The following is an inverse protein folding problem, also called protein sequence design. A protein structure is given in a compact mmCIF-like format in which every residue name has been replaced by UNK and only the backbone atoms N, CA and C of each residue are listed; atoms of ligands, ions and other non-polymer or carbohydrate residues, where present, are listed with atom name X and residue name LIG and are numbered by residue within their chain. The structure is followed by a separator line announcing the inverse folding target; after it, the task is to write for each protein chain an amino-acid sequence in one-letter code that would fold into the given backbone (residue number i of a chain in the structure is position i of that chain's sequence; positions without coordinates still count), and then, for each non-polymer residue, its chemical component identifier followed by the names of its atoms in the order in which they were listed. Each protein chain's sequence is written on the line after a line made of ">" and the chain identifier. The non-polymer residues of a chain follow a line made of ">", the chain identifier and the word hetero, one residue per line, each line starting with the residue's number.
data_IF_843214883533
#
_entry.id   IF_843214883533
#
_cell.length_a   1.000
_cell.length_b   1.000
_cell.length_c   1.000
_cell.angle_alpha   90.00
_cell.angle_beta   90.00
_cell.angle_gamma   90.00
#
_symmetry.space_group_name_H-M   'P 1'
#
loop_
_entity.id
_entity.type
_entity.pdbx_description
1 polymer ?
#
# COMPACT_ATOMS: atom_id res chain seq x y z
N UNK A 1 69.68 26.93 -0.60
CA UNK A 1 68.56 27.31 -1.89
C UNK A 1 67.93 25.79 -2.42
N UNK A 2 68.84 24.79 -3.31
CA UNK A 2 68.45 24.23 -3.27
C UNK A 2 67.38 23.44 -1.96
N UNK A 3 67.49 23.07 -1.10
CA UNK A 3 66.92 22.23 0.24
C UNK A 3 65.64 22.89 0.19
N UNK A 4 65.68 24.45 0.45
CA UNK A 4 64.75 25.14 0.72
C UNK A 4 63.12 24.93 -0.64
N UNK A 5 63.68 24.33 -1.68
CA UNK A 5 62.94 24.44 -2.96
C UNK A 5 61.99 23.05 -2.83
N UNK A 6 63.02 22.43 -2.47
CA UNK A 6 62.40 20.27 -2.13
C UNK A 6 61.54 20.84 -0.95
N UNK A 7 61.84 21.13 0.34
CA UNK A 7 61.25 21.41 1.33
C UNK A 7 59.85 21.90 1.59
N UNK A 8 59.84 23.08 0.37
CA UNK A 8 58.60 24.05 -0.03
C UNK A 8 57.71 22.84 -1.12
N UNK A 9 58.21 22.22 -1.83
CA UNK A 9 57.98 21.53 -2.72
C UNK A 9 57.04 20.12 -2.25
N UNK A 10 57.88 19.74 -1.00
CA UNK A 10 57.10 18.67 -0.24
C UNK A 10 56.16 19.04 0.70
N UNK A 11 55.98 20.30 1.14
CA UNK A 11 54.72 20.44 1.71
C UNK A 11 53.64 20.82 0.75
N UNK A 12 53.64 21.36 -0.02
CA UNK A 12 52.75 21.65 -0.91
C UNK A 12 52.35 20.41 -1.59
N UNK A 13 52.82 18.96 -1.90
CA UNK A 13 52.62 17.78 -1.79
C UNK A 13 51.45 16.90 -0.73
N UNK A 14 52.33 17.52 0.44
CA UNK A 14 51.03 17.25 1.63
C UNK A 14 50.07 17.90 1.67
N UNK A 15 49.71 19.20 1.24
CA UNK A 15 48.75 20.25 1.44
C UNK A 15 47.88 19.33 0.67
N UNK A 16 48.00 19.67 -0.84
CA UNK A 16 47.37 19.04 -1.68
C UNK A 16 46.88 17.23 -1.79
N UNK A 17 47.53 16.46 -1.36
CA UNK A 17 47.29 15.44 -0.55
C UNK A 17 46.18 14.61 0.55
N UNK A 18 46.48 16.69 1.10
CA UNK A 18 44.96 16.37 2.17
C UNK A 18 43.64 17.11 2.08
N UNK A 19 43.67 17.38 0.59
CA UNK A 19 42.52 18.29 0.15
C UNK A 19 41.93 16.76 -0.27
N UNK A 20 39.82 16.88 0.48
CA UNK A 20 39.36 16.12 0.47
C UNK A 20 37.96 17.13 -0.27
N UNK A 21 37.00 16.42 -0.98
CA UNK A 21 35.74 16.80 -1.29
C UNK A 21 34.76 15.97 -0.90
N UNK A 22 34.05 16.55 0.34
CA UNK A 22 32.90 16.21 0.55
C UNK A 22 31.71 16.28 -0.08
N UNK A 23 30.63 15.33 -0.68
CA UNK A 23 29.75 15.69 -1.50
C UNK A 23 28.27 16.59 -0.32
N UNK A 24 27.08 16.85 -1.32
CA UNK A 24 26.43 17.79 0.07
C UNK A 24 25.51 16.60 0.55
N UNK A 25 25.25 15.41 -0.04
CA UNK A 25 24.78 14.13 0.10
C UNK A 25 25.65 13.43 1.61
N UNK A 26 26.72 13.35 1.57
CA UNK A 26 28.14 12.81 2.99
C UNK A 26 27.99 13.62 3.85
N UNK A 27 28.53 13.12 4.42
CA UNK A 27 29.54 13.55 5.64
C UNK A 27 30.50 13.09 6.55
N UNK A 28 31.20 13.50 6.53
CA UNK A 28 33.05 13.33 6.40
C UNK A 28 32.87 12.68 7.90
N UNK A 29 33.40 11.86 8.32
CA UNK A 29 34.00 11.48 10.28
C UNK A 29 35.24 11.20 10.03
N UNK A 30 36.27 12.33 10.86
CA UNK A 30 37.40 11.92 10.84
C UNK A 30 38.23 10.83 12.27
N UNK A 31 38.95 10.55 12.12
CA UNK A 31 39.16 9.96 12.64
C UNK A 31 40.94 10.17 13.10
N UNK A 32 41.25 10.64 14.07
CA UNK A 32 42.87 10.91 14.03
C UNK A 32 43.69 10.30 15.26
N UNK A 33 43.98 9.73 14.12
CA UNK A 33 45.53 8.51 15.04
C UNK A 33 44.49 7.16 15.56
N UNK A 34 43.65 6.90 14.85
CA UNK A 34 42.29 5.84 15.17
C UNK A 34 41.59 6.66 16.80
N UNK A 35 41.44 8.04 16.76
CA UNK A 35 40.57 8.69 17.82
C UNK A 35 39.51 9.64 16.90
N UNK A 36 38.14 8.84 17.19
CA UNK A 36 37.42 9.95 16.86
C UNK A 36 37.36 11.61 17.23
N UNK A 37 37.38 12.66 15.89
CA UNK A 37 37.15 13.78 16.04
C UNK A 37 36.00 14.31 16.09
N UNK A 38 35.04 15.08 16.98
CA UNK A 38 33.93 14.86 17.34
C UNK A 38 33.04 16.04 16.18
N UNK A 39 34.15 16.98 15.26
CA UNK A 39 33.40 17.89 14.83
C UNK A 39 33.49 17.26 13.20
N UNK A 40 31.88 16.85 12.83
CA UNK A 40 31.98 16.20 11.23
C UNK A 40 32.36 17.19 10.41
N UNK A 41 32.93 16.99 9.37
CA UNK A 41 33.27 17.88 7.88
C UNK A 41 31.66 17.77 6.95
N UNK A 42 31.41 19.01 7.23
CA UNK A 42 30.30 19.20 6.44
C UNK A 42 30.35 19.29 4.92
N UNK A 43 29.77 19.21 3.73
CA UNK A 43 30.18 19.51 2.31
C UNK A 43 30.86 20.46 2.05
N UNK A 44 31.54 20.32 0.78
CA UNK A 44 32.98 20.98 0.35
C UNK A 44 34.03 20.48 -0.04
N UNK A 45 34.99 21.64 -0.12
CA UNK A 45 36.34 21.32 -0.04
C UNK A 45 36.63 21.16 1.67
N UNK A 46 37.43 20.36 1.63
CA UNK A 46 37.99 19.99 3.26
C UNK A 46 39.46 19.48 3.56
N UNK A 47 40.22 20.48 4.01
CA UNK A 47 41.65 19.49 4.49
C UNK A 47 41.75 18.96 5.32
N UNK A 48 41.98 18.01 5.37
CA UNK A 48 42.85 16.68 6.37
C UNK A 48 44.43 16.72 6.18
N UNK A 49 44.83 16.13 7.33
CA UNK A 49 46.18 15.82 7.59
C UNK A 49 46.40 14.22 7.14
N UNK A 50 47.04 14.21 5.78
CA UNK A 50 47.75 12.97 5.60
C UNK A 50 47.96 12.11 6.44
N UNK A 51 47.83 10.45 6.67
CA UNK A 51 48.68 10.14 7.28
C UNK A 51 48.33 9.68 8.67
N UNK A 52 48.19 11.25 9.43
CA UNK A 52 47.62 11.38 10.57
C UNK A 52 45.92 10.99 10.85
N UNK A 53 45.09 11.89 9.71
CA UNK A 53 43.59 12.09 9.80
C UNK A 53 43.07 10.76 8.22
N UNK A 54 42.30 9.71 9.00
CA UNK A 54 41.62 9.27 8.22
C UNK A 54 40.02 9.58 7.90
N UNK A 55 39.71 9.59 6.91
CA UNK A 55 38.36 10.24 6.64
C UNK A 55 37.37 9.43 5.90
N UNK A 56 36.23 8.53 6.77
CA UNK A 56 35.34 7.97 6.16
C UNK A 56 33.66 9.43 5.76
N UNK A 57 33.47 8.96 4.39
CA UNK A 57 32.09 9.25 3.98
C UNK A 57 31.07 8.58 4.04
N UNK A 58 30.07 9.01 4.96
CA UNK A 58 28.74 8.08 5.04
C UNK A 58 27.63 8.92 4.40
N UNK A 59 27.00 8.03 3.39
CA UNK A 59 25.58 8.93 3.03
C UNK A 59 24.62 9.30 3.74
N UNK A 60 24.10 10.42 3.65
CA UNK A 60 22.70 10.71 4.38
C UNK A 60 21.36 10.14 3.60
N UNK A 61 21.48 9.68 2.37
CA UNK A 61 20.46 9.58 1.42
C UNK A 61 20.07 7.96 1.79
N UNK A 62 18.48 8.12 1.22
CA UNK A 62 17.45 7.16 2.29
C UNK A 62 18.00 5.87 1.08
N UNK A 63 18.30 4.67 2.03
CA UNK A 63 18.80 3.53 1.18
C UNK A 63 17.48 2.71 0.98
N UNK A 64 17.16 1.88 -0.14
CA UNK A 64 16.51 0.45 -0.06
C UNK A 64 16.95 -0.66 0.73
N UNK A 65 16.55 -1.54 1.63
CA UNK A 65 17.41 -2.88 1.54
C UNK A 65 16.57 -3.61 1.61
N UNK A 66 16.34 -4.18 0.56
CA UNK A 66 15.20 -5.70 0.90
C UNK A 66 15.33 -6.90 1.57
N UNK A 67 14.46 -6.56 1.86
CA UNK A 67 14.40 -8.40 2.78
C UNK A 67 13.85 -9.10 1.83
N UNK A 68 14.53 -10.58 1.93
CA UNK A 68 14.60 -11.30 1.51
C UNK A 68 13.16 -12.19 1.66
N UNK A 69 12.95 -13.28 1.01
CA UNK A 69 11.50 -13.99 1.19
C UNK A 69 11.78 -15.12 2.09
N UNK A 70 11.32 -15.09 3.21
CA UNK A 70 11.93 -16.34 4.59
C UNK A 70 10.01 -17.02 4.96
N UNK A 71 9.95 -18.24 4.88
CA UNK A 71 9.10 -18.98 6.14
C UNK A 71 8.67 -18.51 6.75
N UNK A 72 7.31 -18.31 7.20
CA UNK A 72 7.12 -17.60 8.54
C UNK A 72 5.87 -18.76 9.10
N UNK A 73 5.76 -18.89 9.78
CA UNK A 73 4.47 -19.36 10.46
C UNK A 73 3.24 -18.50 11.08
N UNK A 74 2.15 -17.97 10.79
CA UNK A 74 1.71 -17.32 11.92
C UNK A 74 0.97 -17.74 13.00
N UNK A 75 0.08 -16.82 13.70
CA UNK A 75 -0.23 -17.35 14.95
C UNK A 75 -1.51 -18.14 14.77
N UNK A 76 -2.07 -18.26 13.61
CA UNK A 76 -3.04 -19.43 13.10
C UNK A 76 -2.39 -20.63 12.49
N UNK A 77 -1.17 -20.92 13.15
CA UNK A 77 -0.21 -22.17 12.22
C UNK A 77 -0.20 -22.12 10.74
N UNK A 78 -0.41 -20.96 10.13
CA UNK A 78 -0.30 -21.13 8.54
C UNK A 78 0.91 -20.75 8.16
N UNK A 79 2.04 -21.65 7.03
CA UNK A 79 3.04 -20.85 7.09
C UNK A 79 3.00 -20.34 5.77
N UNK A 80 3.60 -18.64 5.47
CA UNK A 80 3.29 -17.98 4.55
C UNK A 80 4.77 -17.81 4.16
N UNK A 81 4.90 -17.49 3.08
CA UNK A 81 6.31 -16.92 2.37
C UNK A 81 6.19 -15.33 2.18
N UNK A 82 7.03 -14.67 3.14
CA UNK A 82 6.63 -12.93 3.10
C UNK A 82 7.84 -12.48 3.11
N UNK A 83 8.10 -11.65 1.96
CA UNK A 83 9.29 -10.77 1.84
C UNK A 83 8.89 -9.40 1.86
N UNK A 84 9.55 -8.13 2.17
CA UNK A 84 9.84 -7.34 2.92
C UNK A 84 10.83 -6.28 2.32
N UNK A 85 10.66 -4.41 2.36
CA UNK A 85 11.42 -3.42 1.84
C UNK A 85 11.82 -2.88 2.96
N UNK A 86 12.70 -2.56 3.59
CA UNK A 86 13.00 -1.42 4.27
C UNK A 86 13.19 0.22 3.85
N UNK A 87 13.17 1.03 4.01
CA UNK A 87 13.86 2.44 3.88
C UNK A 87 14.26 2.99 5.06
N UNK A 88 15.64 3.25 4.80
CA UNK A 88 16.71 3.79 5.94
C UNK A 88 17.69 4.73 5.65
N UNK A 89 17.68 6.02 6.28
CA UNK A 89 19.18 6.84 6.18
C UNK A 89 19.60 6.71 7.63
N UNK A 90 20.74 6.84 7.26
CA UNK A 90 22.25 7.90 8.34
C UNK A 90 21.57 8.90 9.49
N UNK A 91 21.33 9.12 10.17
CA UNK A 91 21.15 10.79 10.47
C UNK A 91 22.27 11.42 11.47
N UNK A 92 22.88 9.87 11.78
CA UNK A 92 23.84 10.27 12.84
C UNK A 92 25.73 9.53 12.36
N UNK A 93 26.31 10.13 11.39
CA UNK A 93 27.38 9.40 10.93
C UNK A 93 28.51 9.01 12.19
N UNK A 94 27.97 9.57 13.21
CA UNK A 94 29.40 9.32 13.67
C UNK A 94 28.86 7.33 15.07
N UNK A 95 28.26 7.50 15.25
CA UNK A 95 26.91 6.73 15.88
C UNK A 95 27.24 5.13 14.61
N UNK A 96 26.98 5.64 13.41
CA UNK A 96 27.15 4.69 12.57
C UNK A 96 28.53 3.81 12.09
N UNK A 97 28.92 4.62 12.34
CA UNK A 97 30.67 3.81 11.99
C UNK A 97 31.27 3.63 13.27
N UNK A 98 30.91 4.04 14.94
CA UNK A 98 31.66 3.64 15.87
C UNK A 98 30.98 2.49 16.65
N UNK A 99 29.34 2.57 16.62
CA UNK A 99 28.18 1.62 17.53
C UNK A 99 28.58 0.25 16.39
N UNK A 100 28.52 0.36 15.00
CA UNK A 100 28.49 -1.00 14.31
C UNK A 100 29.21 -0.91 13.02
N UNK A 101 29.92 -2.18 12.72
CA UNK A 101 30.71 -2.29 11.80
C UNK A 101 30.10 -2.45 10.43
N UNK A 102 29.24 -2.96 10.06
CA UNK A 102 28.44 -2.98 8.96
C UNK A 102 27.10 -2.85 9.12
N UNK A 103 26.69 -1.10 8.81
CA UNK A 103 25.14 -0.95 9.26
C UNK A 103 24.14 -1.82 8.24
N UNK A 104 24.63 -2.07 7.03
CA UNK A 104 23.78 -2.48 6.20
C UNK A 104 23.36 -4.40 6.87
N UNK A 105 24.12 -5.00 6.84
CA UNK A 105 24.10 -6.26 7.24
C UNK A 105 23.44 -6.13 8.71
N UNK A 106 23.88 -5.24 9.35
CA UNK A 106 23.11 -5.32 11.21
C UNK A 106 21.55 -5.25 10.74
N UNK A 107 21.18 -4.13 10.18
CA UNK A 107 19.76 -3.56 9.89
C UNK A 107 19.59 -4.99 9.37
N UNK A 108 19.93 -5.47 8.19
CA UNK A 108 19.46 -6.08 7.15
C UNK A 108 18.83 -7.72 8.22
N UNK A 109 19.59 -8.20 9.27
CA UNK A 109 19.13 -9.32 10.23
C UNK A 109 18.39 -8.50 11.12
N UNK A 110 18.68 -7.35 11.48
CA UNK A 110 17.24 -7.10 12.39
C UNK A 110 15.94 -6.91 11.62
N UNK A 111 16.04 -6.35 10.77
CA UNK A 111 14.94 -6.23 9.64
C UNK A 111 14.22 -7.55 9.60
N UNK A 112 15.17 -8.77 9.48
CA UNK A 112 14.67 -10.13 8.80
C UNK A 112 13.86 -10.66 10.32
N UNK A 113 14.65 -10.29 11.49
CA UNK A 113 14.27 -11.09 12.43
C UNK A 113 12.90 -10.23 13.31
N UNK A 114 12.85 -8.94 12.67
CA UNK A 114 11.38 -8.47 13.20
C UNK A 114 10.19 -8.45 12.30
N UNK A 115 10.33 -8.55 11.14
CA UNK A 115 9.05 -8.88 10.11
C UNK A 115 9.06 -10.74 10.29
N UNK A 116 9.67 -11.47 10.99
CA UNK A 116 9.49 -12.66 11.16
C UNK A 116 8.84 -12.60 12.59
N UNK A 117 9.17 -12.14 14.14
CA UNK A 117 8.53 -11.92 14.69
C UNK A 117 7.14 -11.43 14.92
N UNK A 118 6.82 -10.33 14.06
CA UNK A 118 5.56 -9.46 14.27
C UNK A 118 4.66 -10.14 12.80
N UNK A 119 5.11 -11.04 11.89
CA UNK A 119 4.64 -11.46 11.28
C UNK A 119 3.77 -12.93 12.28
N UNK A 120 4.60 -13.42 12.63
CA UNK A 120 4.76 -14.58 13.19
C UNK A 120 3.27 -14.34 14.45
N UNK A 121 3.55 -13.33 15.28
CA UNK A 121 2.55 -13.49 16.07
C UNK A 121 1.30 -12.57 15.50
N UNK A 122 0.92 -12.28 14.16
CA UNK A 122 0.27 -11.71 13.73
C UNK A 122 -0.83 -13.15 13.11
N UNK A 123 -2.41 -12.90 13.51
CA UNK A 123 -3.39 -14.09 12.64
C UNK A 123 -3.05 -13.77 10.69
N UNK A 124 -3.19 -14.24 9.99
CA UNK A 124 -3.34 -14.25 8.88
C UNK A 124 -4.06 -13.41 7.87
N UNK A 125 -5.21 -13.30 8.33
CA UNK A 125 -6.35 -12.41 8.39
C UNK A 125 -5.68 -10.68 8.18
N UNK A 126 -5.51 -10.95 9.32
CA UNK A 126 -4.57 -9.25 10.05
C UNK A 126 -3.42 -9.20 9.36
N UNK A 127 -2.72 -9.80 8.73
CA UNK A 127 -1.46 -9.65 7.75
C UNK A 127 -1.79 -9.33 6.30
N UNK A 128 -3.05 -9.81 5.71
CA UNK A 128 -3.61 -9.41 4.66
C UNK A 128 -4.49 -8.45 4.55
N UNK A 129 -4.96 -7.93 5.95
CA UNK A 129 -6.21 -7.32 5.43
C UNK A 129 -5.56 -5.74 6.15
N UNK A 130 -4.53 -6.43 6.82
CA UNK A 130 -4.26 -4.67 7.98
C UNK A 130 -2.75 -4.71 7.86
N UNK A 131 -2.47 -4.85 6.94
CA UNK A 131 -1.19 -4.68 6.21
C UNK A 131 -0.41 -3.38 6.54
N UNK A 132 -0.93 -1.85 6.53
CA UNK A 132 -0.47 -0.99 6.89
C UNK A 132 0.13 -1.24 8.72
N UNK A 133 -1.31 -1.18 9.23
CA UNK A 133 -0.79 -1.59 11.12
C UNK A 133 0.30 -3.09 11.06
N UNK A 134 0.54 -3.62 10.45
CA UNK A 134 2.00 -4.51 10.46
C UNK A 134 2.97 -3.67 9.91
N UNK A 135 3.20 -3.01 9.05
CA UNK A 135 4.00 -1.98 8.61
C UNK A 135 4.65 -1.36 9.47
N UNK A 136 3.62 -0.75 10.10
CA UNK A 136 3.72 0.32 11.36
C UNK A 136 4.36 0.29 12.60
N UNK A 137 3.81 -1.07 13.08
CA UNK A 137 4.21 -2.05 14.06
C UNK A 137 5.77 -2.34 14.09
N UNK A 138 6.37 -3.21 12.53
CA UNK A 138 7.38 -3.43 12.22
C UNK A 138 8.90 -2.17 12.09
N UNK A 139 8.12 -0.87 11.61
CA UNK A 139 8.84 0.08 11.75
C UNK A 139 8.98 0.90 12.80
N UNK A 140 8.62 0.78 13.81
CA UNK A 140 8.26 0.97 15.05
C UNK A 140 9.36 0.36 15.92
N UNK A 141 9.40 -0.97 15.63
CA UNK A 141 10.16 -2.06 16.49
C UNK A 141 11.92 -2.00 16.01
N UNK A 142 11.71 -1.58 14.38
CA UNK A 142 13.37 -0.99 13.76
C UNK A 142 13.84 -0.15 13.97
N UNK A 143 12.77 1.27 14.29
CA UNK A 143 13.38 2.06 14.51
C UNK A 143 14.11 3.02 15.86
N UNK A 144 13.73 2.03 17.01
CA UNK A 144 14.20 1.78 18.43
C UNK A 144 15.45 1.35 18.12
N UNK A 145 15.09 -0.23 17.62
CA UNK A 145 16.31 -1.03 17.60
C UNK A 145 17.75 -0.34 16.81
N UNK A 146 17.81 0.25 15.49
CA UNK A 146 18.98 1.20 14.86
C UNK A 146 18.77 2.47 15.57
N UNK A 147 18.16 2.76 16.01
CA UNK A 147 18.32 4.27 16.63
C UNK A 147 19.78 4.20 17.47
N UNK A 148 20.11 3.15 18.19
CA UNK A 148 21.05 3.86 18.90
C UNK A 148 22.50 3.34 18.24
N UNK A 149 22.54 2.81 16.57
CA UNK A 149 23.47 3.25 15.63
C UNK A 149 23.34 4.05 14.86
N UNK A 150 22.67 5.30 15.22
CA UNK A 150 22.16 6.33 14.41
C UNK A 150 21.72 6.04 13.28
N UNK A 151 20.78 5.36 12.98
CA UNK A 151 19.89 4.75 11.54
C UNK A 151 18.54 5.46 12.21
N UNK A 152 18.06 5.72 10.83
CA UNK A 152 16.68 5.92 11.24
C UNK A 152 15.47 5.47 9.92
N UNK A 153 14.63 4.36 10.66
CA UNK A 153 13.60 3.65 9.68
C UNK A 153 12.58 4.72 8.87
N UNK A 154 12.62 4.96 7.46
CA UNK A 154 11.51 5.65 7.23
C UNK A 154 10.05 4.98 6.97
N UNK A 155 10.60 4.06 6.35
CA UNK A 155 9.65 3.43 6.00
C UNK A 155 9.53 1.88 5.92
N UNK A 156 8.72 0.64 6.25
CA UNK A 156 9.01 -0.46 5.90
C UNK A 156 7.72 -0.72 5.12
N UNK A 157 7.82 -1.31 4.39
CA UNK A 157 6.48 -2.19 3.57
C UNK A 157 6.48 -4.05 3.37
N UNK A 158 5.54 -4.91 3.30
CA UNK A 158 6.04 -6.19 3.23
C UNK A 158 5.43 -5.95 1.83
N UNK A 159 6.31 -6.54 1.11
CA UNK A 159 6.40 -6.48 -0.38
C UNK A 159 5.44 -7.41 -1.14
N UNK A 160 5.40 -9.09 -0.65
CA UNK A 160 5.07 -10.20 -1.54
C UNK A 160 4.82 -10.95 -0.28
N UNK A 161 3.71 -11.62 -0.20
CA UNK A 161 2.89 -12.69 0.99
C UNK A 161 2.28 -13.63 -0.12
N UNK A 162 3.25 -14.83 0.14
CA UNK A 162 2.46 -16.14 -0.85
C UNK A 162 1.87 -17.31 -0.11
N UNK A 163 0.84 -17.41 -0.09
CA UNK A 163 0.49 -18.49 0.62
C UNK A 163 0.30 -20.04 -0.23
N UNK A 164 0.24 -20.96 0.67
CA UNK A 164 0.17 -22.73 0.00
C UNK A 164 -1.07 -22.58 -1.00
N UNK A 165 -0.38 -23.09 -2.14
CA UNK A 165 -1.82 -23.28 -3.26
C UNK A 165 -3.07 -24.10 -2.36
N UNK A 166 -3.07 -24.93 -1.71
CA UNK A 166 -4.00 -25.53 -0.49
C UNK A 166 -4.98 -24.44 0.21
N UNK A 167 -4.45 -23.60 0.51
CA UNK A 167 -4.85 -22.01 1.47
C UNK A 167 -5.07 -21.29 0.49
N UNK A 168 -4.69 -20.79 -0.67
CA UNK A 168 -5.49 -19.64 -2.06
C UNK A 168 -6.41 -20.54 -2.28
N UNK A 169 -7.22 -21.44 -2.52
CA UNK A 169 -7.97 -22.16 -3.48
C UNK A 169 -9.25 -22.65 -1.99
N UNK A 170 -8.77 -21.96 -0.55
CA UNK A 170 -9.63 -22.47 0.27
C UNK A 170 -10.17 -20.99 0.73
N UNK A 171 -9.43 -19.96 0.88
CA UNK A 171 -9.70 -18.81 0.52
C UNK A 171 -10.36 -18.18 -0.61
N UNK A 172 -9.79 -18.30 -1.69
CA UNK A 172 -11.14 -18.37 -3.22
C UNK A 172 -12.50 -18.87 -2.67
N UNK A 173 -12.66 -20.01 -2.50
CA UNK A 173 -13.96 -20.78 -2.14
C UNK A 173 -14.91 -19.90 -1.42
N UNK A 174 -14.00 -19.24 0.04
CA UNK A 174 -14.56 -18.41 1.06
C UNK A 174 -14.59 -17.31 0.42
N UNK A 175 -14.08 -16.47 -0.32
CA UNK A 175 -14.21 -15.30 -1.03
C UNK A 175 -15.77 -15.09 -1.48
N UNK A 176 -15.64 -16.44 -2.92
CA UNK A 176 -16.61 -16.61 -3.75
C UNK A 176 -17.95 -16.96 -2.76
N UNK A 177 -18.22 -17.72 -2.14
CA UNK A 177 -19.14 -18.01 -1.09
C UNK A 177 -19.85 -16.39 -0.44
N UNK A 178 -18.52 -15.83 0.21
CA UNK A 178 -18.99 -14.57 0.67
C UNK A 178 -19.68 -13.59 -0.34
N UNK A 179 -19.10 -13.58 -1.27
CA UNK A 179 -19.39 -12.74 -2.15
C UNK A 179 -20.86 -12.88 -3.17
N UNK A 180 -21.18 -14.03 -2.78
CA UNK A 180 -22.31 -14.82 -3.29
C UNK A 180 -23.76 -13.98 -2.27
N UNK A 181 -23.30 -14.55 -1.07
CA UNK A 181 -24.37 -14.49 -0.01
C UNK A 181 -24.36 -12.84 -0.10
N UNK A 182 -23.26 -11.92 -0.07
CA UNK A 182 -23.38 -10.52 -0.05
C UNK A 182 -24.39 -10.16 -1.53
N UNK A 183 -24.19 -10.75 -2.63
CA UNK A 183 -24.85 -10.29 -3.90
C UNK A 183 -26.57 -10.70 -3.71
N UNK A 184 -26.66 -11.85 -2.70
CA UNK A 184 -28.11 -12.04 -2.07
C UNK A 184 -28.88 -11.38 -1.83
N UNK A 185 -28.00 -10.82 -0.37
CA UNK A 185 -29.03 -9.79 0.39
C UNK A 185 -28.78 -8.82 -0.47
N UNK A 186 -27.85 -7.96 -1.22
CA UNK A 186 -28.41 -6.60 -2.09
C UNK A 186 -29.59 -6.90 -3.01
N UNK A 187 -29.55 -8.20 -3.81
CA UNK A 187 -30.72 -8.70 -4.55
C UNK A 187 -32.22 -8.72 -3.80
N UNK A 188 -31.86 -8.82 -2.67
CA UNK A 188 -33.04 -9.49 -1.85
C UNK A 188 -33.43 -8.02 -1.65
N UNK A 189 -32.72 -6.68 -0.78
CA UNK A 189 -32.62 -5.78 -0.32
C UNK A 189 -33.20 -4.92 -1.59
N UNK A 190 -32.80 -5.06 -3.06
CA UNK A 190 -33.10 -4.08 -3.71
C UNK A 190 -34.46 -4.70 -4.33
N UNK A 191 -35.12 -6.07 -4.13
CA UNK A 191 -36.64 -6.47 -4.56
C UNK A 191 -37.36 -6.06 -3.67
N UNK A 192 -36.76 -6.13 -2.11
CA UNK A 192 -37.86 -5.43 -0.78
C UNK A 192 -37.91 -4.19 -1.51
N UNK A 193 -36.90 -3.23 -1.75
CA UNK A 193 -36.96 -1.69 -2.19
C UNK A 193 -37.89 -1.06 -3.10
N UNK A 194 -37.59 -1.95 -4.20
CA UNK A 194 -38.83 -2.24 -5.75
C UNK A 194 -40.01 -2.51 -5.28
N UNK A 195 -40.53 -3.53 -4.55
CA UNK A 195 -41.62 -3.82 -4.31
C UNK A 195 -42.22 -2.20 -3.58
N UNK A 196 -41.60 -2.25 -2.82
CA UNK A 196 -42.11 -1.21 -1.46
C UNK A 196 -42.63 0.69 -2.61
N UNK A 197 -41.74 0.38 -3.34
CA UNK A 197 -41.72 1.81 -4.04
C UNK A 197 -43.14 1.24 -5.60
N UNK A 198 -42.98 0.07 -5.66
CA UNK A 198 -44.04 -0.42 -6.77
C UNK A 198 -45.68 -0.33 -5.99
N UNK A 199 -45.67 -0.26 -4.98
CA UNK A 199 -46.79 -0.55 -4.08
C UNK A 199 -47.36 0.97 -3.88
N UNK A 200 -45.96 1.95 -3.54
CA UNK A 200 -46.57 3.31 -3.54
C UNK A 200 -46.82 3.79 -4.85
N UNK A 201 -46.03 3.48 -5.95
CA UNK A 201 -46.27 3.98 -7.34
C UNK A 201 -48.01 3.50 -7.22
N UNK A 202 -48.48 2.16 -7.05
CA UNK A 202 -50.03 1.79 -7.02
C UNK A 202 -50.78 2.60 -6.24
N UNK A 203 -50.21 2.81 -5.50
CA UNK A 203 -51.32 3.63 -4.51
C UNK A 203 -51.67 4.77 -5.02
N UNK A 204 -50.61 5.63 -5.40
CA UNK A 204 -50.65 7.19 -6.05
C UNK A 204 -51.55 7.12 -7.33
N UNK A 205 -51.99 5.86 -8.53
CA UNK A 205 -52.32 5.81 -9.31
C UNK A 205 -53.66 5.04 -9.30
N UNK A 206 -53.40 4.70 -8.00
CA UNK A 206 -55.31 4.06 -7.89
C UNK A 206 -56.24 5.96 -7.44
N UNK A 207 -55.78 6.45 -7.01
CA UNK A 207 -56.10 7.49 -6.43
C UNK A 207 -56.56 8.79 -7.76
N UNK A 208 -55.85 8.89 -8.76
CA UNK A 208 -55.90 8.91 -10.40
C UNK A 208 -56.19 8.13 -11.40
N UNK A 209 -57.50 8.20 -11.52
CA UNK A 209 -57.80 6.78 -12.85
C UNK A 209 -57.24 7.20 -14.09
N UNK A 210 -57.26 8.05 -14.58
CA UNK A 210 -56.37 9.07 -15.96
C UNK A 210 -55.15 8.22 -16.02
N UNK A 211 -54.30 8.21 -14.40
CA UNK A 211 -52.66 8.12 -14.53
C UNK A 211 -52.98 6.62 -15.18
N UNK A 212 -53.64 5.76 -14.83
CA UNK A 212 -53.65 4.65 -15.11
C UNK A 212 -53.60 4.10 -17.00
N UNK A 213 -54.87 4.68 -17.46
CA UNK A 213 -54.60 4.75 -19.08
C UNK A 213 -53.37 5.57 -19.64
N UNK A 214 -52.49 6.95 -19.04
CA UNK A 214 -51.77 7.12 -19.37
C UNK A 214 -50.45 6.02 -19.43
N UNK A 215 -50.60 5.68 -18.67
CA UNK A 215 -49.39 4.33 -18.59
C UNK A 215 -49.51 3.46 -19.65
N UNK A 216 -50.69 2.73 -19.16
CA UNK A 216 -50.91 1.80 -20.57
C UNK A 216 -50.39 2.35 -21.91
N UNK A 217 -50.76 3.14 -22.28
CA UNK A 217 -50.46 3.85 -23.79
C UNK A 217 -49.42 4.44 -23.87
N UNK A 218 -48.10 5.09 -22.40
CA UNK A 218 -46.51 4.45 -22.62
C UNK A 218 -46.08 3.69 -22.70
N UNK A 219 -46.43 2.54 -21.93
CA UNK A 219 -46.02 0.85 -22.11
C UNK A 219 -46.32 0.48 -23.75
N UNK A 220 -47.58 0.62 -24.10
CA UNK A 220 -47.86 0.47 -25.35
C UNK A 220 -46.43 1.21 -26.43
N UNK A 221 -46.40 2.54 -26.43
CA UNK A 221 -45.27 2.97 -26.98
C UNK A 221 -43.93 2.25 -26.95
N UNK A 222 -43.48 2.20 -25.17
CA UNK A 222 -42.67 1.65 -25.43
C UNK A 222 -41.90 0.05 -25.98
N UNK A 223 -43.26 -1.21 -26.17
CA UNK A 223 -43.45 -1.97 -26.60
C UNK A 223 -43.37 -1.63 -28.05
N UNK A 224 -43.87 -0.64 -28.44
CA UNK A 224 -43.66 -0.71 -30.11
C UNK A 224 -42.54 0.01 -30.98
N UNK A 225 -41.86 0.64 -30.16
CA UNK A 225 -40.48 1.07 -30.05
C UNK A 225 -39.42 -0.03 -30.42
N UNK A 226 -39.53 -1.05 -29.81
CA UNK A 226 -38.55 -2.39 -29.68
C UNK A 226 -39.52 -2.68 -30.55
N UNK A 227 -38.23 -3.31 -32.05
CA UNK A 227 -38.15 -4.48 -33.39
C UNK A 227 -39.18 -5.61 -32.97
N UNK A 228 -39.88 -5.69 -31.93
CA UNK A 228 -40.71 -7.37 -31.34
C UNK A 228 -41.74 -7.41 -32.40
N UNK A 229 -41.96 -8.51 -33.07
CA UNK A 229 -42.89 -9.15 -34.20
C UNK A 229 -44.26 -9.47 -33.12
N UNK A 230 -43.78 -9.83 -32.06
CA UNK A 230 -45.36 -10.25 -31.12
C UNK A 230 -45.34 -9.89 -29.88
N UNK A 231 -46.61 -9.13 -29.73
CA UNK A 231 -47.08 -8.65 -28.96
C UNK A 231 -47.97 -9.47 -27.87
N UNK A 232 -47.68 -10.37 -26.93
CA UNK A 232 -48.83 -10.19 -26.05
C UNK A 232 -49.49 -9.83 -25.29
N UNK A 233 -50.71 -9.62 -25.27
CA UNK A 233 -51.66 -8.92 -24.35
C UNK A 233 -52.35 -9.87 -23.73
N UNK A 234 -52.43 -9.48 -22.31
CA UNK A 234 -52.85 -10.28 -20.85
C UNK A 234 -54.10 -9.88 -21.40
N UNK A 235 -55.10 -11.48 -21.44
CA UNK A 235 -56.58 -11.32 -21.44
C UNK A 235 -57.63 -10.96 -20.82
N UNK A 236 -56.67 -10.17 -19.81
CA UNK A 236 -57.48 -9.02 -18.87
C UNK A 236 -57.82 -7.89 -19.73
N UNK A 237 -56.85 -7.31 -20.28
CA UNK A 237 -57.13 -6.46 -21.48
C UNK A 237 -58.06 -6.24 -22.85
N UNK A 238 -58.66 -7.70 -22.78
CA UNK A 238 -59.94 -7.63 -23.41
C UNK A 238 -61.16 -7.49 -23.26
N UNK A 239 -61.49 -7.49 -21.70
CA UNK A 239 -62.83 -6.97 -21.16
C UNK A 239 -62.90 -5.96 -21.45
N UNK A 240 -61.64 -5.31 -21.47
CA UNK A 240 -61.77 -3.45 -21.06
C UNK A 240 -62.24 -2.52 -22.71
N UNK A 241 -62.07 -3.71 -23.99
CA UNK A 241 -62.26 -3.72 -25.46
C UNK A 241 -63.65 -3.68 -25.34
N UNK A 242 -64.52 -5.03 -24.55
CA UNK A 242 -65.99 -5.24 -24.46
C UNK A 242 -66.32 -4.32 -24.23
N UNK A 243 -65.68 -3.40 -23.15
CA UNK A 243 -66.64 -2.56 -22.13
C UNK A 243 -66.87 -1.03 -22.95
N UNK A 244 -65.57 -1.14 -23.77
CA UNK A 244 -65.94 0.28 -24.83
C UNK A 244 -66.79 -0.12 -26.27
N UNK A 245 -66.65 -1.12 -26.83
CA UNK A 245 -67.63 -1.64 -27.70
C UNK A 245 -69.09 -1.42 -27.17
N UNK A 246 -69.29 -1.45 -25.50
CA UNK A 246 -70.96 -1.53 -25.40
C UNK A 246 -71.35 -0.52 -24.99
N UNK A 247 -69.96 0.60 -24.50
CA UNK A 247 -70.46 2.22 -24.06
C UNK A 247 -70.58 2.70 -25.95
N UNK A 248 -69.85 2.36 -27.07
CA UNK A 248 -69.99 2.99 -28.20
C UNK A 248 -71.45 2.53 -28.66
N UNK A 249 -72.05 1.49 -28.36
CA UNK A 249 -72.79 0.49 -28.69
C UNK A 249 -74.64 1.25 -28.39
N UNK A 250 -74.06 2.20 -26.77
CA UNK A 250 -75.41 2.59 -26.04
C UNK A 250 -76.03 3.70 -26.81
N UNK A 251 -74.61 4.60 -27.63
CA UNK A 251 -74.70 5.98 -27.96
C UNK A 251 -75.18 6.16 -29.35
N UNK A 252 -75.71 5.27 -29.77
CA UNK A 252 -76.54 4.79 -31.36
C UNK A 252 -78.10 4.23 -30.42
#
# INVERSE_FOLDING_TARGET
>A
MVVFWILLVLVIIIVLAGVRIVNQYERGVVLRLGKLRPNIKEPGLRLIIPFVDQMRKVSLRVVTLPVDSQKIITKDNVSIDVAAVAYYQIKDPIKSIIEIENVINATYQIAQTTVRNVVGQSALDEVLSQTSVINDKIKKILDVATAKWGIYVSTVELKDIQLPDSMQRAMARQAEAEREKRAKIIAAEGEQLSATKLGEAADIIAKHPIALQLRNLQTLTEISSEKNSTVIFPAQFMSTVEDIKTFLAKEK
#
